data_IF_012447765027
#
_entry.id   IF_012447765027
#
_cell.length_a   1.000
_cell.length_b   1.000
_cell.length_c   1.000
_cell.angle_alpha   90.00
_cell.angle_beta   90.00
_cell.angle_gamma   90.00
#
_symmetry.space_group_name_H-M   'P 1'
#
loop_
_entity.id
_entity.type
_entity.pdbx_description
1 polymer ?
#
# COMPACT_ATOMS: atom_id res chain seq x y z
N UNK A 1 1.93 18.89 10.83
CA UNK A 1 2.14 20.04 9.73
C UNK A 1 0.25 19.58 9.02
N UNK A 2 0.17 18.27 8.91
CA UNK A 2 -1.14 18.05 8.16
C UNK A 2 -2.16 18.38 8.81
N UNK A 3 -2.50 18.65 9.75
CA UNK A 3 -3.88 18.74 10.71
C UNK A 3 -3.74 20.67 10.78
N UNK A 4 -2.70 21.10 10.74
CA UNK A 4 -2.62 22.59 10.77
C UNK A 4 -3.37 22.83 9.10
N UNK A 5 -2.60 22.33 8.05
CA UNK A 5 -2.71 22.55 6.76
C UNK A 5 -4.45 22.21 6.33
N UNK A 6 -4.83 21.37 7.08
CA UNK A 6 -6.79 21.46 7.02
C UNK A 6 -7.50 22.70 6.96
N UNK A 7 -6.97 23.34 8.24
CA UNK A 7 -8.06 24.50 8.51
C UNK A 7 -7.14 25.65 8.52
N UNK A 8 -6.58 25.54 7.56
CA UNK A 8 -5.45 26.98 6.70
C UNK A 8 -6.04 27.13 5.36
N UNK A 9 -6.45 28.64 4.91
CA UNK A 9 -7.17 28.85 3.73
C UNK A 9 -5.82 29.92 2.78
N UNK A 10 -4.46 29.88 3.63
CA UNK A 10 -3.58 30.81 3.59
C UNK A 10 -2.46 29.70 2.78
N UNK A 11 -1.10 30.79 2.56
CA UNK A 11 -0.32 30.08 1.37
C UNK A 11 0.67 29.59 2.95
N UNK A 12 1.86 28.45 2.72
CA UNK A 12 2.72 27.97 3.34
C UNK A 12 4.08 28.30 2.79
N UNK A 13 4.31 28.67 3.87
CA UNK A 13 5.92 29.28 3.79
C UNK A 13 6.88 27.60 4.15
N UNK A 14 7.74 26.85 3.68
CA UNK A 14 8.45 26.10 3.27
C UNK A 14 10.02 25.74 3.59
N UNK A 15 10.96 26.56 4.63
CA UNK A 15 11.76 27.05 5.06
C UNK A 15 12.86 25.44 5.04
N UNK A 16 13.73 24.90 4.14
CA UNK A 16 14.58 23.77 4.67
C UNK A 16 15.68 24.54 4.68
N UNK A 17 16.55 23.79 5.78
CA UNK A 17 17.69 23.88 6.27
C UNK A 17 18.85 23.08 6.44
N UNK A 18 19.86 23.04 6.65
CA UNK A 18 20.68 21.92 6.72
C UNK A 18 20.49 20.23 7.64
N UNK A 19 19.92 21.01 8.91
CA UNK A 19 19.71 20.06 9.95
C UNK A 19 18.00 20.33 10.03
N UNK A 20 17.32 21.48 9.89
CA UNK A 20 15.94 21.43 10.00
C UNK A 20 15.06 21.70 8.66
N UNK A 21 13.75 21.55 9.17
CA UNK A 21 12.76 22.23 7.75
C UNK A 21 11.56 22.64 8.90
N UNK A 22 11.68 24.18 8.42
CA UNK A 22 10.68 25.42 8.92
C UNK A 22 9.72 25.00 8.31
N UNK A 23 8.38 25.63 8.94
CA UNK A 23 7.31 25.37 8.61
C UNK A 23 6.16 26.53 9.01
N UNK A 24 5.48 27.54 7.88
CA UNK A 24 4.99 28.83 8.67
C UNK A 24 3.31 28.52 8.04
N UNK A 25 2.61 28.48 8.37
CA UNK A 25 1.34 28.58 8.51
C UNK A 25 0.21 29.49 9.34
N UNK A 26 -0.41 30.37 8.51
CA UNK A 26 -1.13 31.44 9.17
C UNK A 26 -0.21 31.95 10.33
N UNK A 27 -0.58 32.09 11.90
CA UNK A 27 0.04 32.11 13.23
C UNK A 27 1.19 31.42 13.44
N UNK A 28 1.39 29.70 13.17
CA UNK A 28 1.74 28.75 13.50
C UNK A 28 3.11 28.61 13.05
N UNK A 29 4.08 28.78 13.86
CA UNK A 29 5.57 28.23 13.11
C UNK A 29 5.77 26.73 13.92
N UNK A 30 6.14 25.64 12.71
CA UNK A 30 6.28 24.81 12.81
C UNK A 30 8.15 24.07 12.37
N UNK A 31 8.80 23.55 13.29
CA UNK A 31 10.05 23.58 13.24
C UNK A 31 10.31 22.10 13.69
N UNK A 32 11.06 21.20 12.64
CA UNK A 32 11.09 19.55 12.50
C UNK A 32 12.45 19.82 12.08
N UNK A 33 13.11 18.77 12.84
CA UNK A 33 14.36 18.07 12.71
C UNK A 33 14.41 17.32 11.23
N UNK A 34 15.45 17.20 11.08
CA UNK A 34 15.97 16.29 9.57
C UNK A 34 16.09 14.99 9.52
N UNK A 35 16.21 14.04 9.24
CA UNK A 35 16.59 12.88 9.50
C UNK A 35 18.14 13.02 8.69
N UNK A 36 18.92 12.21 9.88
CA UNK A 36 20.46 12.04 9.65
C UNK A 36 20.45 11.01 8.53
N UNK A 37 21.49 11.53 7.17
CA UNK A 37 22.05 10.08 6.54
C UNK A 37 21.58 10.55 4.90
N UNK A 38 21.76 9.98 4.22
CA UNK A 38 21.25 9.65 2.42
C UNK A 38 20.23 9.46 2.50
N UNK A 39 18.92 9.99 1.32
CA UNK A 39 17.33 9.65 1.52
C UNK A 39 18.06 8.13 0.89
N UNK A 40 17.05 7.68 0.84
CA UNK A 40 17.03 6.14 0.05
C UNK A 40 17.23 5.66 -1.01
N UNK A 41 18.08 5.00 -1.61
CA UNK A 41 17.84 4.74 -3.17
C UNK A 41 16.43 4.02 -3.52
N UNK A 42 15.28 4.67 -3.28
CA UNK A 42 14.00 4.17 -3.75
C UNK A 42 14.28 3.13 -4.81
N UNK A 43 14.69 3.80 -6.28
CA UNK A 43 14.60 3.38 -7.38
C UNK A 43 15.47 1.79 -7.88
N UNK A 44 16.74 0.99 -6.53
CA UNK A 44 16.94 0.13 -6.63
C UNK A 44 16.19 -0.47 -6.05
N UNK A 45 15.31 -0.48 -5.36
CA UNK A 45 14.07 -0.83 -4.35
C UNK A 45 12.67 -1.75 -5.57
N UNK A 46 12.88 -0.76 -6.55
CA UNK A 46 11.52 -0.74 -7.73
C UNK A 46 11.74 -2.33 -8.47
N UNK A 47 10.99 -3.24 -7.98
CA UNK A 47 10.81 -4.66 -9.05
C UNK A 47 11.37 -4.18 -10.56
N UNK A 48 12.15 -4.95 -11.03
CA UNK A 48 12.49 -4.67 -12.09
C UNK A 48 11.77 -6.05 -13.39
N UNK A 49 11.45 -6.85 -12.66
CA UNK A 49 10.96 -8.16 -13.04
C UNK A 49 8.77 -7.48 -13.16
N UNK A 50 8.43 -7.50 -14.11
CA UNK A 50 6.92 -7.59 -14.11
C UNK A 50 6.45 -8.62 -14.54
N UNK A 51 5.65 -9.79 -13.82
CA UNK A 51 5.12 -11.20 -14.49
C UNK A 51 3.87 -11.37 -14.78
N UNK A 52 3.10 -10.43 -13.49
CA UNK A 52 1.70 -10.06 -13.35
C UNK A 52 1.58 -8.58 -12.99
N UNK A 53 0.10 -8.41 -13.56
CA UNK A 53 -0.71 -7.38 -13.55
C UNK A 53 -1.92 -7.65 -13.26
N UNK A 54 -2.59 -6.34 -12.58
CA UNK A 54 -3.74 -7.03 -11.65
C UNK A 54 -4.13 -5.56 -12.10
N UNK A 55 -5.62 -4.73 -12.20
CA UNK A 55 -6.02 -3.96 -12.76
C UNK A 55 -7.56 -4.36 -12.26
N UNK A 56 -7.74 -3.32 -10.87
CA UNK A 56 -8.83 -3.10 -9.65
C UNK A 56 -9.54 -2.28 -9.21
N UNK A 57 -10.81 -2.41 -8.87
CA UNK A 57 -11.63 -0.65 -8.27
C UNK A 57 -11.03 -0.69 -6.99
N UNK A 58 -10.36 -0.13 -7.02
CA UNK A 58 -9.94 0.71 -6.30
C UNK A 58 -10.66 0.08 -4.06
N UNK A 59 -11.70 0.93 -4.43
CA UNK A 59 -13.19 0.60 -3.37
C UNK A 59 -13.06 -0.16 -2.88
N UNK A 60 -13.30 -1.44 -4.20
CA UNK A 60 -13.91 -3.04 -3.89
C UNK A 60 -12.58 -3.54 -3.31
N UNK A 61 -11.45 -3.25 -3.74
CA UNK A 61 -10.28 -3.84 -2.84
C UNK A 61 -10.08 -3.75 -1.55
N UNK A 62 -10.34 -2.06 -1.34
CA UNK A 62 -9.90 -2.26 -0.04
C UNK A 62 -11.23 -2.47 1.13
N UNK A 63 -12.85 -2.73 0.64
CA UNK A 63 -13.57 -3.19 1.17
C UNK A 63 -13.69 -4.46 1.10
N UNK A 64 -12.89 -5.16 0.62
CA UNK A 64 -12.57 -6.71 0.71
C UNK A 64 -11.18 -7.21 1.60
N UNK A 65 -10.47 -6.29 1.36
CA UNK A 65 -9.05 -6.62 2.49
C UNK A 65 -9.49 -5.67 3.62
N UNK A 66 -10.45 -5.05 3.93
CA UNK A 66 -10.92 -4.73 5.28
C UNK A 66 -11.63 -5.82 5.59
N UNK A 67 -13.17 -6.32 4.62
CA UNK A 67 -13.68 -7.51 5.27
C UNK A 67 -12.53 -8.94 6.18
N UNK A 68 -11.71 -9.17 5.52
CA UNK A 68 -10.88 -10.03 5.31
C UNK A 68 -10.04 -10.22 6.77
N UNK A 69 -10.05 -8.48 7.27
CA UNK A 69 -9.19 -8.26 8.41
C UNK A 69 -9.80 -7.94 9.79
N UNK A 70 -10.67 -8.39 9.82
CA UNK A 70 -11.69 -7.93 10.67
C UNK A 70 -11.51 -9.44 12.01
N UNK A 71 -10.41 -10.25 11.23
CA UNK A 71 -10.02 -11.28 12.37
C UNK A 71 -8.95 -11.11 12.95
N UNK A 72 -7.84 -10.24 12.21
CA UNK A 72 -6.47 -9.56 12.64
C UNK A 72 -6.40 -8.77 13.51
N UNK A 73 -5.71 -8.70 14.70
CA UNK A 73 -5.48 -8.00 15.49
C UNK A 73 -4.25 -7.92 15.77
N UNK A 74 -3.88 -7.11 16.93
CA UNK A 74 -2.61 -6.90 17.73
C UNK A 74 -2.13 -7.95 18.00
N UNK A 75 -2.12 -8.48 18.49
CA UNK A 75 -1.88 -10.12 18.97
C UNK A 75 -1.94 -11.20 18.24
N UNK A 76 -2.68 -11.07 16.93
CA UNK A 76 -2.49 -11.84 15.83
C UNK A 76 -2.43 -11.46 14.55
N UNK A 77 -1.45 -11.23 14.37
CA UNK A 77 -0.54 -10.45 12.94
C UNK A 77 -0.67 -11.60 12.20
N UNK A 78 -1.78 -12.08 11.09
CA UNK A 78 -1.99 -12.99 10.33
C UNK A 78 -1.37 -12.06 9.18
N UNK A 79 -0.82 -12.24 8.14
CA UNK A 79 -1.26 -12.18 6.46
C UNK A 79 -2.25 -11.61 6.19
N UNK A 80 -2.67 -10.70 5.26
CA UNK A 80 -3.65 -10.71 4.51
C UNK A 80 -3.10 -11.76 3.04
N UNK A 81 -3.81 -13.05 2.63
CA UNK A 81 -3.07 -13.83 1.59
C UNK A 81 -3.88 -13.78 0.79
N UNK A 82 -3.90 -13.29 -0.68
CA UNK A 82 -3.69 -12.86 -2.21
C UNK A 82 -3.30 -13.55 -2.96
N UNK A 83 -4.69 -14.50 -3.88
CA UNK A 83 -4.68 -15.16 -4.71
C UNK A 83 -4.75 -14.70 -6.04
N UNK A 84 -3.98 -14.37 -6.77
CA UNK A 84 -4.28 -14.11 -8.12
C UNK A 84 -4.43 -15.07 -8.78
N UNK A 85 -6.04 -14.94 -9.50
CA UNK A 85 -6.12 -16.21 -10.79
C UNK A 85 -6.44 -15.37 -12.22
N UNK A 86 -7.39 -16.04 -12.34
CA UNK A 86 -7.70 -15.59 -14.33
C UNK A 86 -8.05 -14.52 -14.51
N UNK A 87 -9.10 -14.13 -13.60
CA UNK A 87 -10.13 -12.86 -13.42
C UNK A 87 -10.43 -12.52 -12.15
N UNK A 88 -10.02 -13.38 -11.18
CA UNK A 88 -10.17 -12.74 -9.67
C UNK A 88 -9.42 -12.67 -9.03
N UNK A 89 -9.27 -12.02 -7.95
CA UNK A 89 -8.20 -12.13 -6.92
C UNK A 89 -8.92 -12.30 -5.42
N UNK A 90 -8.51 -13.39 -5.30
CA UNK A 90 -9.39 -14.36 -3.62
C UNK A 90 -8.40 -13.52 -2.49
N UNK A 91 -8.95 -12.87 -1.79
CA UNK A 91 -8.25 -12.74 -0.51
C UNK A 91 -8.77 -13.55 0.61
N UNK A 92 -7.72 -13.66 1.66
CA UNK A 92 -7.88 -14.49 2.95
C UNK A 92 -7.05 -14.20 4.37
N UNK A 93 -7.62 -14.66 5.33
CA UNK A 93 -7.18 -14.07 6.48
C UNK A 93 -7.59 -15.60 7.21
N UNK A 94 -6.52 -16.03 7.75
CA UNK A 94 -6.29 -17.69 8.82
C UNK A 94 -5.47 -16.83 10.02
N UNK A 95 -6.68 -17.06 11.28
CA UNK A 95 -6.27 -17.10 12.46
C UNK A 95 -6.35 -17.88 13.37
N UNK A 96 -6.07 -18.35 14.75
CA UNK A 96 -6.59 -19.10 15.43
C UNK A 96 -8.53 -18.91 16.08
N UNK A 97 -8.70 -18.31 15.72
CA UNK A 97 -10.40 -17.54 16.20
C UNK A 97 -11.30 -18.12 14.45
N UNK A 98 -10.08 -18.21 13.74
CA UNK A 98 -11.36 -18.40 12.30
C UNK A 98 -10.27 -18.12 11.08
N UNK A 99 -11.00 -18.35 9.64
CA UNK A 99 -10.82 -18.21 8.75
C UNK A 99 -11.43 -16.63 7.79
N UNK A 100 -11.36 -15.62 7.34
CA UNK A 100 -12.68 -14.74 6.95
C UNK A 100 -11.80 -15.25 5.28
N UNK A 101 -13.17 -15.46 4.54
CA UNK A 101 -12.71 -14.99 2.79
C UNK A 101 -13.14 -14.30 2.27
N UNK A 102 -12.86 -13.62 0.62
CA UNK A 102 -13.32 -12.78 -0.05
C UNK A 102 -13.02 -13.41 -1.36
N UNK A 103 -13.70 -12.54 -1.84
CA UNK A 103 -13.32 -12.69 -3.52
C UNK A 103 -13.97 -11.52 -4.38
N UNK A 104 -12.68 -11.10 -5.45
CA UNK A 104 -13.08 -9.56 -6.14
C UNK A 104 -13.19 -9.88 -7.60
N UNK A 105 -13.62 -9.53 -8.44
CA UNK A 105 -13.01 -9.50 -9.64
C UNK A 105 -11.92 -8.40 -10.27
N UNK A 106 -11.35 -8.75 -11.02
CA UNK A 106 -9.89 -7.98 -11.94
C UNK A 106 -9.67 -8.40 -13.12
N UNK A 107 -9.19 -7.30 -13.99
CA UNK A 107 -8.74 -7.44 -15.00
C UNK A 107 -7.26 -8.15 -14.87
N UNK A 108 -6.87 -9.05 -15.01
CA UNK A 108 -5.29 -10.35 -14.83
C UNK A 108 -4.71 -9.83 -16.16
N UNK A 109 -3.50 -9.47 -15.99
CA UNK A 109 -3.08 -10.55 -17.22
C UNK A 109 -1.31 -11.15 -16.46
N UNK A 110 -0.46 -12.04 -16.64
CA UNK A 110 0.35 -12.81 -16.61
C UNK A 110 0.37 -14.04 -15.38
N UNK A 111 1.26 -13.93 -14.89
CA UNK A 111 1.06 -15.83 -14.05
C UNK A 111 0.26 -15.86 -12.53
N UNK A 112 -0.61 -16.72 -12.69
CA UNK A 112 -1.08 -17.18 -11.29
C UNK A 112 -0.41 -16.78 -10.28
N UNK A 113 -0.50 -16.28 -9.04
CA UNK A 113 0.32 -16.38 -7.76
C UNK A 113 -0.43 -16.05 -6.76
N UNK A 114 0.49 -16.63 -5.45
CA UNK A 114 -0.20 -16.31 -4.12
C UNK A 114 1.06 -15.32 -3.22
N UNK A 115 0.44 -14.34 -2.72
CA UNK A 115 1.20 -13.75 -2.03
C UNK A 115 0.74 -12.99 -0.81
N UNK A 116 1.62 -12.58 0.12
CA UNK A 116 0.96 -12.24 1.21
C UNK A 116 1.03 -10.41 1.94
N UNK A 117 0.11 -9.82 2.40
CA UNK A 117 0.49 -9.01 2.64
C UNK A 117 0.26 -8.34 4.40
N UNK A 118 1.30 -7.61 4.79
CA UNK A 118 0.29 -6.68 6.02
C UNK A 118 -0.82 -6.04 5.39
N UNK A 119 -1.70 -6.00 6.15
CA UNK A 119 -3.21 -5.43 5.89
C UNK A 119 -3.05 -3.94 6.39
N UNK A 120 -2.85 -3.29 6.79
CA UNK A 120 -2.45 -1.86 6.98
C UNK A 120 -1.54 -1.04 6.03
N UNK A 121 -0.53 -1.87 5.57
CA UNK A 121 0.12 -1.88 4.37
C UNK A 121 -0.49 -1.27 3.00
N UNK A 122 -0.95 -2.70 2.98
CA UNK A 122 -1.95 -2.45 1.57
C UNK A 122 -2.90 -1.60 1.82
N UNK A 123 -3.64 -1.68 2.98
CA UNK A 123 -4.84 -0.82 3.20
C UNK A 123 -4.33 0.80 2.95
N UNK A 124 -2.92 1.16 3.54
CA UNK A 124 -2.57 2.66 3.14
C UNK A 124 -2.20 3.14 1.80
N UNK A 125 -1.32 2.23 1.53
CA UNK A 125 -1.45 2.63 -0.01
C UNK A 125 -2.88 2.35 -0.60
N UNK A 126 -3.55 1.82 -1.06
CA UNK A 126 -4.80 1.67 -1.56
C UNK A 126 -5.48 2.81 -1.18
N UNK A 127 -5.40 3.52 -0.19
CA UNK A 127 -6.26 4.38 0.66
C UNK A 127 -5.82 5.88 0.29
N UNK A 128 -4.73 5.79 -0.03
CA UNK A 128 -3.50 7.08 -0.92
C UNK A 128 -3.47 6.93 -1.83
N UNK A 129 -4.33 6.14 -3.27
CA UNK A 129 -4.29 6.12 -4.46
C UNK A 129 -5.30 7.32 -5.02
N UNK A 130 -6.36 7.36 -3.67
CA UNK A 130 -7.52 8.50 -4.31
C UNK A 130 -7.80 8.35 -5.75
N UNK A 131 -7.67 6.95 -6.26
CA UNK A 131 -8.06 6.42 -7.82
C UNK A 131 -9.48 5.65 -7.91
N UNK A 132 -10.28 5.81 -8.42
CA UNK A 132 -11.30 4.52 -8.77
C UNK A 132 -10.84 3.35 -9.18
N UNK A 133 -9.92 3.26 -9.68
CA UNK A 133 -8.82 2.14 -9.89
C UNK A 133 -7.16 2.27 -9.96
N UNK A 134 -6.66 0.81 -9.46
CA UNK A 134 -5.41 0.91 -9.46
C UNK A 134 -4.88 -0.44 -10.22
N UNK A 135 -3.98 -0.05 -10.95
CA UNK A 135 -3.21 -0.91 -11.17
C UNK A 135 -1.88 -1.94 -10.51
N UNK A 136 -1.74 -2.92 -9.83
CA UNK A 136 -1.15 -3.60 -9.27
C UNK A 136 -0.29 -4.49 -10.37
N UNK A 137 1.06 -4.43 -9.76
CA UNK A 137 2.37 -5.38 -10.48
C UNK A 137 3.39 -5.71 -9.82
N UNK A 138 3.01 -6.87 -9.73
CA UNK A 138 3.74 -8.19 -9.10
C UNK A 138 4.64 -8.81 -9.84
N UNK A 139 5.83 -9.05 -9.36
CA UNK A 139 7.22 -9.93 -9.81
C UNK A 139 7.19 -11.58 -9.57
N UNK A 140 6.58 -11.82 -8.52
CA UNK A 140 6.45 -13.11 -7.40
C UNK A 140 6.11 -13.05 -6.25
N UNK A 141 6.09 -14.20 -5.93
CA UNK A 141 5.53 -14.56 -4.30
C UNK A 141 6.31 -13.70 -3.54
N UNK A 142 7.67 -13.26 -3.63
CA UNK A 142 8.25 -12.51 -2.46
C UNK A 142 9.12 -11.52 -2.37
N UNK A 143 8.57 -10.78 -3.72
CA UNK A 143 9.17 -9.51 -4.62
C UNK A 143 8.02 -8.60 -4.13
N UNK A 144 8.52 -7.06 -3.90
CA UNK A 144 7.79 -6.62 -3.54
C UNK A 144 6.40 -6.02 -4.93
N UNK A 145 5.35 -5.43 -3.98
CA UNK A 145 4.08 -5.28 -5.16
C UNK A 145 4.26 -3.47 -5.29
N UNK A 146 4.34 -3.29 -6.76
CA UNK A 146 3.55 -1.43 -6.91
C UNK A 146 2.64 -1.41 -7.22
N UNK A 147 1.81 -0.39 -6.30
CA UNK A 147 0.44 -0.19 -6.37
C UNK A 147 0.47 1.49 -7.21
N UNK A 148 -0.13 1.79 -8.47
CA UNK A 148 0.18 2.47 -9.59
C UNK A 148 -0.95 3.12 -10.14
N UNK A 149 -1.69 4.00 -10.61
CA UNK A 149 -2.73 4.45 -11.71
C UNK A 149 -3.32 3.57 -12.55
N UNK A 150 -4.11 3.30 -13.29
CA UNK A 150 -4.27 3.10 -14.21
C UNK A 150 -4.18 3.08 -15.36
N UNK A 151 -3.81 4.52 -15.66
CA UNK A 151 -3.22 5.63 -16.40
C UNK A 151 -2.02 6.44 -15.94
N UNK A 152 -1.08 6.37 -16.84
CA UNK A 152 -0.03 7.51 -16.01
C UNK A 152 0.82 7.05 -15.19
N UNK A 153 1.43 7.87 -14.73
CA UNK A 153 2.38 7.64 -13.79
C UNK A 153 2.16 8.86 -12.16
N UNK A 154 1.10 9.37 -11.85
CA UNK A 154 1.07 10.00 -10.95
C UNK A 154 1.18 9.75 -9.64
N UNK A 155 1.56 8.66 -9.55
CA UNK A 155 1.71 8.02 -7.95
C UNK A 155 2.00 6.70 -8.29
N UNK A 156 3.47 6.07 -7.57
CA UNK A 156 3.96 4.75 -6.64
C UNK A 156 4.04 4.46 -6.11
N UNK A 157 3.50 3.61 -5.07
CA UNK A 157 3.68 3.25 -3.24
C UNK A 157 3.98 1.86 -3.78
N UNK A 158 5.05 1.06 -3.53
CA UNK A 158 5.71 -0.22 -3.24
C UNK A 158 5.32 -0.77 -1.88
N UNK A 159 4.78 -1.94 -2.06
CA UNK A 159 3.72 -2.43 -0.70
C UNK A 159 4.87 -4.30 -0.52
N UNK A 160 5.82 -4.01 0.35
CA UNK A 160 6.37 -5.03 0.54
C UNK A 160 5.68 -6.43 1.35
N UNK A 161 5.78 -7.42 0.92
CA UNK A 161 5.35 -9.18 0.79
C UNK A 161 5.68 -9.63 2.21
N UNK A 162 5.13 -10.02 2.63
CA UNK A 162 4.82 -10.95 3.89
C UNK A 162 5.35 -12.07 3.29
N UNK A 163 6.71 -13.10 3.56
CA UNK A 163 6.49 -14.30 3.65
C UNK A 163 5.58 -15.57 4.06
N UNK A 164 4.96 -16.00 3.03
CA UNK A 164 3.89 -16.99 3.79
C UNK A 164 4.71 -18.00 4.46
N UNK A 165 4.53 -18.72 5.24
CA UNK A 165 5.01 -20.13 5.75
C UNK A 165 3.91 -20.85 5.15
N UNK A 166 4.69 -22.28 4.45
CA UNK A 166 3.64 -23.43 3.93
C UNK A 166 2.84 -23.82 4.86
N UNK A 167 1.88 -24.01 4.83
CA UNK A 167 0.91 -24.86 5.79
C UNK A 167 1.06 -26.33 5.24
N UNK A 168 1.78 -27.01 5.94
CA UNK A 168 1.96 -28.70 6.42
C UNK A 168 0.53 -28.99 7.03
#
# INVERSE_FOLDING_TARGET
VLKLLKDSEGEVEICPSRRHILFRIDNYTVISALLEGEFLDYKSALPKDKKTEVTVSTRTMIESVERVSLLITDRLKSPVRCVIGEDTVKLFCTTTMGRATDQISAEISGDQLEIGFNNKYLLDALRAAETDEVRLQLGGPISPMLVLPKEGDAFSFLVLPVRLRSEM
#
